data_IF_587297489768
#
_entry.id   IF_587297489768
#
_cell.length_a   1.000
_cell.length_b   1.000
_cell.length_c   1.000
_cell.angle_alpha   90.00
_cell.angle_beta   90.00
_cell.angle_gamma   90.00
#
_symmetry.space_group_name_H-M   'P 1'
#
loop_
_entity.id
_entity.type
_entity.pdbx_description
1 polymer ?
#
# COMPACT_ATOMS: atom_id res chain seq x y z
N UNK A 1 -5.52 -6.91 -43.74
CA UNK A 1 -4.75 -5.78 -42.80
C UNK A 1 -3.36 -5.51 -43.81
N UNK A 2 -2.53 -4.96 -44.24
CA UNK A 2 -1.62 -4.84 -44.59
C UNK A 2 -0.52 -4.43 -44.11
N UNK A 3 0.25 -5.49 -44.02
CA UNK A 3 1.76 -4.59 -43.34
C UNK A 3 2.36 -3.96 -43.46
N UNK A 4 1.96 -2.71 -43.31
CA UNK A 4 2.84 -1.48 -43.49
C UNK A 4 4.69 -2.03 -43.21
N UNK A 5 5.39 -2.19 -44.86
CA UNK A 5 6.46 -2.38 -44.42
C UNK A 5 7.73 -1.20 -43.53
N UNK A 6 7.98 -2.17 -42.21
CA UNK A 6 8.81 -1.73 -41.34
C UNK A 6 9.89 -1.57 -42.25
N UNK A 7 10.12 -0.27 -42.19
CA UNK A 7 11.02 -0.02 -42.44
C UNK A 7 13.04 -0.03 -41.21
N UNK A 8 13.66 -0.77 -42.00
CA UNK A 8 14.63 -1.53 -41.13
C UNK A 8 15.74 -0.76 -40.82
N UNK A 9 15.96 0.85 -41.62
CA UNK A 9 16.81 1.57 -40.83
C UNK A 9 16.01 2.93 -40.08
N UNK A 10 14.83 2.48 -39.46
CA UNK A 10 14.16 3.70 -38.49
C UNK A 10 13.68 2.72 -36.94
N UNK A 11 14.47 3.37 -35.96
CA UNK A 11 14.05 2.57 -34.84
C UNK A 11 13.08 2.83 -34.42
N UNK A 12 12.63 1.02 -33.35
CA UNK A 12 11.01 0.90 -33.32
C UNK A 12 9.91 1.63 -32.78
N UNK A 13 8.90 2.04 -33.33
CA UNK A 13 8.15 2.60 -33.02
C UNK A 13 8.10 3.85 -34.21
N UNK A 14 8.77 4.02 -34.52
CA UNK A 14 8.99 5.23 -35.82
C UNK A 14 8.70 4.82 -37.20
N UNK A 15 8.27 5.51 -37.82
CA UNK A 15 7.22 5.55 -39.03
C UNK A 15 7.44 7.00 -39.98
N UNK A 16 7.92 6.63 -41.01
CA UNK A 16 8.34 7.98 -42.01
C UNK A 16 7.20 8.14 -42.77
N UNK A 17 6.32 8.90 -43.23
CA UNK A 17 5.39 8.87 -44.03
C UNK A 17 5.14 9.85 -45.87
N UNK A 18 5.64 8.84 -46.76
CA UNK A 18 6.04 9.73 -47.83
C UNK A 18 4.87 11.14 -48.09
N UNK A 19 3.41 10.84 -47.46
CA UNK A 19 2.54 11.65 -48.33
C UNK A 19 2.58 13.00 -47.90
N UNK A 20 2.77 12.85 -46.76
CA UNK A 20 2.95 14.31 -45.65
C UNK A 20 4.58 14.68 -45.25
N UNK A 21 5.63 13.93 -45.76
CA UNK A 21 7.15 14.03 -45.70
C UNK A 21 7.38 14.22 -44.01
N UNK A 22 6.18 13.25 -43.35
CA UNK A 22 6.84 13.41 -41.65
C UNK A 22 7.37 12.47 -41.06
N UNK A 23 7.80 12.56 -39.26
CA UNK A 23 7.62 11.18 -39.09
C UNK A 23 6.95 10.98 -38.15
N UNK A 24 5.97 9.88 -37.94
CA UNK A 24 5.23 9.54 -36.74
C UNK A 24 5.97 8.64 -35.64
N UNK A 25 6.07 8.64 -34.69
CA UNK A 25 6.18 7.75 -33.46
C UNK A 25 4.83 6.99 -32.82
N UNK A 26 4.77 5.78 -32.83
CA UNK A 26 3.51 5.09 -32.10
C UNK A 26 4.16 4.71 -30.84
N UNK A 27 3.17 5.14 -30.02
CA UNK A 27 3.06 4.81 -28.17
C UNK A 27 2.77 2.81 -28.55
N UNK A 28 3.76 1.86 -27.87
CA UNK A 28 3.36 1.05 -28.33
C UNK A 28 2.56 0.36 -27.12
N UNK A 29 2.29 1.15 -26.13
CA UNK A 29 1.27 1.07 -25.01
C UNK A 29 -0.52 1.24 -25.00
N UNK A 30 -0.36 2.43 -25.20
CA UNK A 30 -1.64 3.49 -25.65
C UNK A 30 -2.43 3.19 -27.39
N UNK A 31 -1.18 2.48 -28.00
CA UNK A 31 -1.38 2.35 -29.61
C UNK A 31 -1.70 4.24 -30.38
N UNK A 32 -1.54 5.14 -29.69
CA UNK A 32 -1.53 6.39 -29.90
C UNK A 32 -0.43 7.10 -30.91
N UNK A 33 -0.72 7.70 -32.02
CA UNK A 33 0.70 8.09 -32.69
C UNK A 33 0.52 9.40 -32.39
N UNK A 34 2.10 9.92 -32.27
CA UNK A 34 2.48 11.22 -32.31
C UNK A 34 3.11 11.90 -34.02
N UNK A 35 2.53 12.61 -34.38
CA UNK A 35 3.32 13.53 -35.26
C UNK A 35 5.02 14.02 -34.66
N UNK A 36 6.14 13.72 -35.43
CA UNK A 36 7.21 14.41 -35.16
C UNK A 36 7.40 15.78 -35.70
N UNK A 37 6.71 16.01 -37.27
CA UNK A 37 6.66 16.94 -38.09
C UNK A 37 7.89 16.53 -39.00
N UNK A 38 8.18 17.93 -39.82
CA UNK A 38 9.32 17.51 -40.93
C UNK A 38 10.62 17.89 -40.31
N UNK A 39 10.53 17.41 -39.57
CA UNK A 39 12.52 17.11 -38.77
C UNK A 39 13.65 16.33 -39.53
N UNK A 40 14.68 16.94 -39.63
CA UNK A 40 15.63 16.34 -40.06
C UNK A 40 15.46 14.55 -39.24
N UNK A 41 16.07 13.50 -40.08
CA UNK A 41 16.00 12.38 -40.05
C UNK A 41 16.59 11.67 -38.70
N UNK A 42 17.89 12.22 -38.54
CA UNK A 42 19.10 12.35 -36.96
C UNK A 42 17.95 12.78 -35.74
N UNK A 43 17.33 13.61 -35.96
CA UNK A 43 16.67 14.15 -35.01
C UNK A 43 15.55 13.54 -34.64
N UNK A 44 14.51 12.98 -35.51
CA UNK A 44 13.76 11.71 -35.47
C UNK A 44 13.86 11.07 -34.90
N UNK A 45 15.40 10.00 -35.16
CA UNK A 45 15.48 8.98 -34.85
C UNK A 45 16.05 9.35 -33.37
N UNK A 46 16.95 10.14 -33.17
CA UNK A 46 16.82 10.38 -31.20
C UNK A 46 16.15 10.89 -30.83
N UNK A 47 14.78 11.22 -31.09
CA UNK A 47 13.67 11.60 -30.28
C UNK A 47 12.99 9.88 -30.18
N UNK A 48 12.85 9.10 -31.03
CA UNK A 48 12.22 8.25 -31.15
C UNK A 48 13.19 7.32 -30.13
N UNK A 49 14.85 7.10 -30.11
CA UNK A 49 15.13 6.14 -29.72
C UNK A 49 14.95 6.62 -28.11
N UNK A 50 15.04 7.95 -27.45
CA UNK A 50 14.53 8.33 -25.99
C UNK A 50 13.57 8.12 -25.78
N UNK A 51 12.45 8.27 -26.12
CA UNK A 51 10.92 7.57 -26.35
C UNK A 51 10.84 6.55 -26.20
N UNK A 52 11.80 5.29 -26.93
CA UNK A 52 11.55 3.92 -26.60
C UNK A 52 12.14 3.94 -25.04
N UNK A 53 13.31 4.20 -25.15
CA UNK A 53 14.32 3.88 -23.91
C UNK A 53 13.33 4.66 -22.64
N UNK A 54 12.56 5.95 -22.72
CA UNK A 54 12.02 6.16 -21.67
C UNK A 54 10.99 4.95 -21.30
N UNK A 55 10.20 4.57 -22.08
CA UNK A 55 8.98 3.03 -21.95
C UNK A 55 10.16 2.39 -21.26
N UNK A 56 11.10 1.73 -21.89
CA UNK A 56 11.56 0.69 -21.37
C UNK A 56 11.96 1.03 -20.30
N UNK A 57 12.51 1.92 -20.21
CA UNK A 57 12.87 2.47 -18.20
C UNK A 57 11.74 1.95 -17.68
N UNK A 58 10.47 2.50 -17.78
CA UNK A 58 9.17 3.02 -17.43
C UNK A 58 8.77 1.14 -16.93
N UNK A 59 8.87 0.74 -18.28
CA UNK A 59 8.48 -1.18 -18.30
C UNK A 59 9.37 -1.77 -18.06
N UNK A 60 10.90 -1.77 -17.63
CA UNK A 60 11.54 -2.90 -17.16
C UNK A 60 10.77 -3.67 -15.75
N UNK A 61 10.41 -4.97 -16.00
CA UNK A 61 10.26 -5.70 -15.26
C UNK A 61 11.30 -5.50 -13.88
N UNK A 62 11.74 -4.81 -13.12
CA UNK A 62 11.81 -5.13 -11.28
C UNK A 62 12.75 -6.50 -11.85
N UNK A 63 14.33 -6.09 -11.85
CA UNK A 63 14.76 -7.59 -11.44
C UNK A 63 16.59 -7.19 -11.74
N UNK A 64 17.12 -6.54 -12.28
CA UNK A 64 18.42 -6.63 -12.45
C UNK A 64 19.46 -5.31 -11.94
N UNK A 65 18.78 -4.42 -12.16
CA UNK A 65 19.22 -3.39 -11.76
C UNK A 65 18.75 -2.65 -10.23
N UNK A 66 17.92 -2.85 -9.73
CA UNK A 66 17.56 -2.84 -8.33
C UNK A 66 18.21 -4.08 -7.62
N UNK A 67 18.61 -5.15 -8.51
CA UNK A 67 19.78 -6.41 -7.46
C UNK A 67 21.06 -5.74 -7.80
N UNK A 68 21.89 -4.68 -8.94
CA UNK A 68 22.67 -4.22 -8.88
C UNK A 68 23.22 -2.82 -7.83
N UNK A 69 22.30 -2.14 -7.28
CA UNK A 69 21.90 -0.98 -6.75
C UNK A 69 22.25 -1.17 -5.15
N UNK A 70 22.14 -2.61 -4.84
CA UNK A 70 22.01 -3.04 -3.44
C UNK A 70 21.31 -2.41 -2.55
N UNK A 71 19.65 -1.58 -3.25
CA UNK A 71 19.06 -1.52 -2.43
C UNK A 71 17.90 -2.98 -2.36
N UNK A 72 18.78 -3.83 -1.68
CA UNK A 72 17.38 -5.01 -1.68
C UNK A 72 16.03 -4.49 -1.44
N UNK A 73 15.31 -6.06 -2.32
CA UNK A 73 14.06 -6.12 -2.11
C UNK A 73 13.29 -6.43 -0.99
N UNK A 74 13.60 -5.69 0.02
CA UNK A 74 13.23 -5.83 1.24
C UNK A 74 11.53 -5.09 1.60
N UNK A 75 10.35 -6.46 1.19
CA UNK A 75 8.77 -6.07 1.15
C UNK A 75 8.94 -5.88 2.58
N UNK A 76 7.34 -4.96 2.64
CA UNK A 76 6.70 -4.96 3.82
C UNK A 76 6.33 -6.34 4.80
N UNK A 77 6.46 -7.47 3.46
CA UNK A 77 5.71 -8.96 4.08
C UNK A 77 6.97 -9.58 4.69
N UNK A 78 8.40 -9.00 3.86
CA UNK A 78 9.43 -9.46 4.65
C UNK A 78 9.90 -8.78 6.40
N UNK A 79 9.36 -7.60 6.50
CA UNK A 79 9.45 -6.84 7.16
C UNK A 79 8.79 -7.29 8.28
N UNK A 80 7.59 -7.57 8.32
CA UNK A 80 6.83 -7.83 8.64
C UNK A 80 7.03 -9.66 10.33
N UNK A 81 7.57 -10.14 8.85
CA UNK A 81 8.30 -11.68 9.68
C UNK A 81 9.22 -10.87 10.30
N UNK A 82 9.92 -10.20 10.40
CA UNK A 82 11.27 -9.66 11.24
C UNK A 82 10.56 -8.86 12.34
N UNK A 83 10.18 -8.26 12.27
CA UNK A 83 8.90 -7.38 13.33
C UNK A 83 8.48 -8.34 14.42
N UNK A 84 7.58 -9.18 13.82
CA UNK A 84 7.05 -10.30 14.50
C UNK A 84 8.11 -11.10 15.95
N UNK A 85 9.07 -11.53 15.49
CA UNK A 85 10.46 -11.69 15.49
C UNK A 85 10.57 -10.36 17.19
N UNK A 86 10.49 -9.55 16.80
CA UNK A 86 10.84 -8.35 17.51
C UNK A 86 9.89 -8.27 18.94
N UNK A 87 8.62 -8.27 18.15
CA UNK A 87 7.35 -8.53 19.42
C UNK A 87 7.46 -9.61 20.03
N UNK A 88 7.33 -10.50 20.03
CA UNK A 88 7.69 -12.05 21.24
C UNK A 88 8.75 -11.58 22.21
N UNK A 89 10.05 -10.90 21.69
CA UNK A 89 10.64 -10.05 22.48
C UNK A 89 10.40 -9.19 23.82
N UNK A 90 9.39 -8.36 23.30
CA UNK A 90 8.66 -7.45 24.03
C UNK A 90 7.85 -8.31 25.74
N UNK A 91 7.74 -10.07 25.59
CA UNK A 91 7.24 -10.23 27.09
C UNK A 91 5.76 -9.73 27.11
N UNK A 92 5.09 -9.64 26.01
CA UNK A 92 3.86 -9.36 26.06
C UNK A 92 2.49 -10.31 26.71
N UNK A 93 1.92 -10.41 27.08
CA UNK A 93 0.30 -11.31 26.66
C UNK A 93 0.25 -11.40 25.58
N UNK A 94 -0.27 -12.74 25.99
CA UNK A 94 -0.85 -13.89 24.93
C UNK A 94 -1.79 -13.14 24.05
N UNK A 95 -2.81 -12.26 25.07
CA UNK A 95 -4.14 -11.82 23.94
C UNK A 95 -3.75 -10.95 23.25
N UNK A 96 -2.27 -9.35 24.05
CA UNK A 96 -2.00 -8.38 23.30
C UNK A 96 -1.28 -8.91 21.92
N UNK A 97 -0.33 -10.16 21.82
CA UNK A 97 0.60 -10.64 20.87
C UNK A 97 -1.01 -11.05 19.60
N UNK A 98 -1.95 -11.97 20.02
CA UNK A 98 -2.81 -12.70 19.47
C UNK A 98 -3.36 -10.99 18.35
N UNK A 99 -3.88 -10.06 19.23
CA UNK A 99 -4.30 -9.08 18.50
C UNK A 99 -3.28 -8.18 17.58
N UNK A 100 -1.89 -8.28 18.16
CA UNK A 100 -1.19 -7.95 17.29
C UNK A 100 -1.10 -8.28 16.13
N UNK A 101 -0.62 -9.68 16.08
CA UNK A 101 -0.55 -10.49 14.71
C UNK A 101 -1.45 -10.41 13.81
N UNK A 102 -2.58 -10.73 14.34
CA UNK A 102 -3.86 -9.88 13.60
C UNK A 102 -4.07 -9.03 12.54
N UNK A 103 -3.29 -7.52 13.36
CA UNK A 103 -3.44 -6.87 12.77
C UNK A 103 -2.21 -6.52 11.82
N UNK A 104 -0.86 -7.51 11.59
CA UNK A 104 -0.33 -7.39 11.38
C UNK A 104 -0.73 -8.42 9.72
N UNK A 105 -1.07 -9.15 9.93
CA UNK A 105 -1.71 -10.51 8.88
C UNK A 105 -2.64 -9.41 7.71
N UNK A 106 -3.65 -8.59 8.75
CA UNK A 106 -4.14 -7.68 7.54
C UNK A 106 -3.22 -6.69 6.98
N UNK A 107 -2.35 -6.08 7.71
CA UNK A 107 -1.32 -5.16 7.10
C UNK A 107 -0.64 -5.96 5.86
N UNK A 108 -0.33 -7.13 5.85
CA UNK A 108 0.28 -8.28 4.90
C UNK A 108 -0.56 -8.07 3.68
N UNK A 109 -1.50 -8.59 3.99
CA UNK A 109 -2.77 -9.01 2.70
C UNK A 109 -2.63 -7.50 1.87
N UNK A 110 -2.62 -6.14 2.56
CA UNK A 110 -3.19 -4.95 1.83
C UNK A 110 -2.06 -4.39 1.09
N UNK A 111 -0.68 -4.49 1.49
CA UNK A 111 0.68 -3.76 1.43
C UNK A 111 2.16 -4.67 1.38
N UNK A 112 1.80 -5.98 1.66
CA UNK A 112 2.62 -6.95 2.14
C UNK A 112 4.00 -6.53 0.49
N UNK A 113 3.60 -6.54 -0.55
CA UNK A 113 4.54 -6.59 -1.75
C UNK A 113 5.15 -5.36 -2.43
N UNK A 114 4.91 -4.24 -1.50
CA UNK A 114 4.93 -3.22 -1.56
C UNK A 114 6.63 -3.12 -0.85
N UNK A 115 7.53 -2.74 -1.60
CA UNK A 115 8.94 -2.36 -1.06
C UNK A 115 8.87 -1.40 0.26
N UNK A 116 9.67 -2.13 1.07
CA UNK A 116 9.82 -1.03 2.63
C UNK A 116 9.66 0.43 2.81
N UNK A 117 10.93 0.61 1.75
CA UNK A 117 11.03 2.11 1.54
C UNK A 117 10.44 2.91 0.79
N UNK A 118 9.24 2.17 0.02
CA UNK A 118 8.60 3.06 -1.25
C UNK A 118 6.95 3.46 -0.49
N UNK A 119 6.44 2.66 0.88
CA UNK A 119 5.91 3.12 1.43
C UNK A 119 5.65 4.78 1.70
N UNK A 120 4.50 4.96 1.66
CA UNK A 120 4.35 6.58 2.05
C UNK A 120 3.44 6.91 2.60
N UNK A 121 3.25 7.84 2.84
CA UNK A 121 1.95 8.40 3.45
C UNK A 121 0.76 8.24 3.54
N UNK A 122 0.65 8.71 1.71
CA UNK A 122 -0.68 8.43 1.28
C UNK A 122 -1.14 6.57 0.80
N UNK A 123 0.31 5.72 1.31
CA UNK A 123 -0.24 4.19 1.22
C UNK A 123 -0.91 3.91 2.49
N UNK A 124 -0.39 4.37 3.44
CA UNK A 124 -1.08 4.38 4.90
C UNK A 124 -2.43 5.09 5.26
N UNK A 125 -2.48 6.13 4.79
CA UNK A 125 -3.85 7.21 4.75
C UNK A 125 -5.12 6.25 4.10
N UNK A 126 -4.62 5.61 2.61
CA UNK A 126 -5.79 4.83 2.15
C UNK A 126 -5.79 3.76 2.93
N UNK A 127 -4.99 2.78 3.23
CA UNK A 127 -5.10 1.43 3.79
C UNK A 127 -5.94 2.15 5.62
N UNK A 128 -5.82 3.41 6.13
CA UNK A 128 -6.63 3.43 7.27
C UNK A 128 -8.11 3.82 7.04
N UNK A 129 -8.18 4.49 5.83
CA UNK A 129 -9.39 5.10 5.44
C UNK A 129 -10.55 3.99 5.41
N UNK A 130 -10.04 2.61 4.78
CA UNK A 130 -11.19 1.72 4.65
C UNK A 130 -12.21 1.10 6.36
N UNK A 131 -11.25 1.73 7.32
CA UNK A 131 -12.03 1.37 8.56
C UNK A 131 -12.85 3.42 9.07
N UNK A 132 -12.33 4.44 8.67
CA UNK A 132 -12.76 5.60 9.25
C UNK A 132 -14.02 6.07 7.96
N UNK A 133 -14.40 5.19 6.55
CA UNK A 133 -15.18 5.57 6.04
C UNK A 133 -16.78 4.02 6.86
N UNK A 134 -16.24 3.05 7.12
CA UNK A 134 -16.79 2.48 8.29
C UNK A 134 -17.51 2.76 8.92
N UNK A 135 -17.13 3.84 9.65
CA UNK A 135 -17.18 4.65 11.11
C UNK A 135 -16.35 3.51 11.96
N UNK A 136 -15.39 2.36 11.63
CA UNK A 136 -14.57 2.20 12.91
C UNK A 136 -13.52 2.57 12.99
N UNK A 137 -13.57 3.82 13.84
CA UNK A 137 -12.49 5.12 13.91
C UNK A 137 -11.28 4.25 14.83
N UNK A 138 -12.19 3.33 16.01
CA UNK A 138 -11.09 2.81 16.94
C UNK A 138 -10.22 1.79 16.63
N UNK A 139 -10.36 1.24 15.60
CA UNK A 139 -9.76 -0.09 14.82
C UNK A 139 -8.80 0.79 13.92
N UNK A 140 -9.28 1.98 13.11
CA UNK A 140 -8.29 2.86 12.38
C UNK A 140 -7.01 3.14 13.41
N UNK A 141 -7.65 3.72 14.90
CA UNK A 141 -6.57 3.97 15.43
C UNK A 141 -5.68 3.08 16.13
N UNK A 142 -6.31 1.89 16.59
CA UNK A 142 -5.12 0.78 16.65
C UNK A 142 -4.29 0.64 15.48
N UNK A 143 -4.49 0.03 14.78
CA UNK A 143 -4.08 -0.06 13.11
C UNK A 143 -2.88 1.05 12.75
N UNK A 144 -3.05 2.49 13.31
CA UNK A 144 -1.96 3.69 13.15
C UNK A 144 -1.04 3.16 14.05
N UNK A 145 -1.68 2.82 15.35
CA UNK A 145 -0.78 2.61 16.20
C UNK A 145 0.46 1.35 16.13
N UNK A 146 0.18 -0.06 15.76
CA UNK A 146 0.46 -0.84 15.12
C UNK A 146 1.59 -0.34 13.95
N UNK A 147 1.21 0.40 12.59
CA UNK A 147 1.82 0.90 12.04
C UNK A 147 2.93 1.88 12.12
N UNK A 148 2.82 2.67 12.95
CA UNK A 148 3.73 3.51 13.53
C UNK A 148 4.75 2.78 14.88
N UNK A 149 4.60 2.09 14.93
CA UNK A 149 5.77 1.12 15.76
C UNK A 149 6.44 0.21 15.20
N UNK A 150 5.94 -0.65 13.69
CA UNK A 150 6.43 -1.11 13.00
C UNK A 150 7.30 -0.59 12.10
N UNK A 151 6.68 0.90 11.82
CA UNK A 151 8.05 1.83 10.80
C UNK A 151 8.77 2.13 11.73
N UNK A 152 8.74 2.30 13.00
CA UNK A 152 9.60 3.10 13.72
C UNK A 152 10.88 1.44 14.16
N UNK A 153 10.58 0.65 14.07
CA UNK A 153 11.16 -0.32 14.44
C UNK A 153 12.75 -0.40 13.04
N UNK A 154 11.62 -0.27 12.08
CA UNK A 154 12.11 -0.40 10.38
C UNK A 154 13.59 0.56 10.62
N UNK A 155 13.28 1.87 11.30
CA UNK A 155 14.21 2.88 11.08
C UNK A 155 15.50 2.85 12.17
N UNK A 156 14.92 2.10 13.44
CA UNK A 156 15.95 1.40 14.32
C UNK A 156 16.59 0.17 13.46
N UNK A 157 16.52 -0.28 13.10
CA UNK A 157 17.53 -1.68 11.90
C UNK A 157 17.82 -0.88 10.50
N UNK A 158 17.62 0.02 10.30
CA UNK A 158 18.08 1.20 9.31
C UNK A 158 18.02 0.93 8.20
N UNK A 159 16.52 -0.16 7.85
CA UNK A 159 15.69 0.14 6.38
C UNK A 159 15.00 1.37 5.84
N UNK A 160 14.93 1.89 6.62
CA UNK A 160 13.72 3.43 6.29
C UNK A 160 14.59 4.65 7.28
N UNK A 161 14.68 5.82 6.40
CA UNK A 161 14.89 7.18 7.01
C UNK A 161 13.48 7.61 8.18
N UNK A 162 12.56 7.83 7.67
CA UNK A 162 11.37 8.37 8.03
C UNK A 162 10.19 7.61 7.99
N UNK A 163 9.48 7.52 9.69
CA UNK A 163 8.14 6.89 9.77
C UNK A 163 6.77 7.30 8.54
N UNK A 164 6.73 6.84 7.75
CA UNK A 164 5.60 7.24 7.18
C UNK A 164 4.38 7.67 7.28
N UNK A 165 4.20 6.99 8.76
CA UNK A 165 2.61 6.57 9.27
C UNK A 165 2.24 7.88 10.32
N UNK A 166 3.64 9.03 10.56
CA UNK A 166 3.31 10.24 11.15
C UNK A 166 2.77 11.26 11.07
N UNK A 167 2.47 11.48 9.51
CA UNK A 167 2.17 12.60 8.68
C UNK A 167 0.60 11.76 8.66
N UNK A 168 0.27 10.82 8.73
CA UNK A 168 -1.60 10.74 8.89
C UNK A 168 -2.00 11.20 9.92
N UNK A 169 -3.48 11.80 10.00
CA UNK A 169 -4.15 12.06 10.88
C UNK A 169 -5.05 10.99 11.65
N UNK A 170 -4.81 11.32 13.29
CA UNK A 170 -5.38 10.37 13.99
C UNK A 170 -6.42 10.51 14.29
N UNK A 171 -7.75 9.41 14.26
CA UNK A 171 -9.16 9.18 14.01
C UNK A 171 -9.59 9.58 15.53
N UNK A 172 -10.98 10.55 15.03
CA UNK A 172 -11.32 10.90 16.44
C UNK A 172 -12.18 10.18 17.31
N UNK A 173 -12.14 9.57 18.56
CA UNK A 173 -12.99 8.28 18.97
C UNK A 173 -14.20 9.07 19.62
N UNK A 174 -15.26 8.95 19.35
CA UNK A 174 -16.58 9.12 20.30
C UNK A 174 -16.82 7.77 20.92
N UNK A 175 -16.98 7.89 22.00
CA UNK A 175 -17.21 6.41 22.85
C UNK A 175 -19.24 6.43 23.05
N UNK A 176 -19.29 5.46 22.12
CA UNK A 176 -20.36 4.76 22.04
C UNK A 176 -21.18 4.49 22.90
N UNK A 177 -20.53 3.40 23.52
CA UNK A 177 -21.23 3.05 25.02
C UNK A 177 -21.56 3.60 25.69
N UNK A 178 -22.98 3.38 26.16
CA UNK A 178 -23.60 4.18 27.51
C UNK A 178 -23.55 3.66 28.74
N UNK A 179 -23.21 4.25 29.90
CA UNK A 179 -23.29 4.50 30.89
C UNK A 179 -25.24 3.18 31.44
N UNK A 180 -25.14 2.18 31.68
CA UNK A 180 -25.96 1.66 32.71
C UNK A 180 -26.75 2.27 33.70
N UNK A 181 -28.00 3.00 33.44
CA UNK A 181 -28.64 3.47 34.66
C UNK A 181 -29.37 2.17 35.60
N UNK A 182 -29.57 2.68 37.07
CA UNK A 182 -30.31 1.71 37.91
C UNK A 182 -31.48 1.50 37.69
N UNK A 183 -32.28 1.99 36.68
CA UNK A 183 -34.02 1.85 35.93
C UNK A 183 -33.39 -0.02 35.11
N UNK A 184 -32.47 0.77 34.22
CA UNK A 184 -32.44 -0.41 33.21
C UNK A 184 -31.30 -1.60 33.61
N UNK A 185 -30.63 -1.52 34.96
CA UNK A 185 -30.28 -2.51 35.69
C UNK A 185 -31.28 -3.02 36.43
N UNK A 186 -32.52 -2.51 37.06
CA UNK A 186 -33.29 -4.25 37.76
C UNK A 186 -34.02 -4.22 36.90
N UNK A 187 -34.41 -3.95 35.26
CA UNK A 187 -35.22 -4.56 34.53
C UNK A 187 -34.40 -5.74 33.81
N UNK A 188 -33.22 -5.08 33.76
CA UNK A 188 -32.38 -6.58 33.22
C UNK A 188 -31.99 -7.99 34.21
N UNK A 189 -31.96 -7.09 35.47
CA UNK A 189 -31.98 -8.11 36.41
C UNK A 189 -32.82 -9.11 36.94
N UNK A 190 -34.38 -8.54 36.98
CA UNK A 190 -35.57 -8.83 36.57
C UNK A 190 -35.68 -10.10 35.35
N UNK A 191 -35.26 -9.44 34.21
CA UNK A 191 -34.91 -10.79 32.84
C UNK A 191 -34.43 -12.04 33.39
N UNK A 192 -32.92 -11.64 33.89
CA UNK A 192 -31.81 -12.73 33.96
C UNK A 192 -31.97 -13.81 35.22
N UNK A 193 -33.87 -13.88 35.46
CA UNK A 193 -33.99 -14.73 36.73
C UNK A 193 -34.58 -16.31 35.84
N UNK A 194 -34.99 -15.57 34.30
CA UNK A 194 -35.24 -16.85 33.45
C UNK A 194 -33.95 -17.10 32.99
N UNK A 195 -33.02 -17.02 33.16
CA UNK A 195 -31.24 -17.27 32.83
C UNK A 195 -30.82 -18.26 33.93
N UNK A 196 -29.93 -19.27 33.10
CA UNK A 196 -29.02 -19.72 33.92
C UNK A 196 -28.73 -19.54 35.37
N UNK A 197 -28.44 -20.08 36.44
CA UNK A 197 -29.00 -19.66 37.92
C UNK A 197 -27.47 -18.43 38.02
N UNK A 198 -26.27 -19.18 37.69
CA UNK A 198 -24.95 -17.69 37.67
C UNK A 198 -25.05 -16.75 37.05
N UNK A 199 -25.95 -16.87 36.17
CA UNK A 199 -25.93 -15.16 35.44
C UNK A 199 -26.92 -14.09 36.58
N UNK A 200 -27.87 -14.05 36.95
CA UNK A 200 -28.10 -13.64 37.96
C UNK A 200 -27.37 -12.85 39.01
N UNK A 201 -26.63 -14.44 39.60
CA UNK A 201 -25.69 -13.80 40.96
C UNK A 201 -24.40 -13.16 40.26
N UNK A 202 -23.87 -13.27 38.91
CA UNK A 202 -23.19 -12.91 38.47
C UNK A 202 -23.26 -11.28 37.99
N UNK A 203 -24.32 -10.64 38.29
CA UNK A 203 -24.62 -9.39 38.37
C UNK A 203 -24.85 -8.34 39.49
N UNK A 204 -24.86 -9.62 40.19
CA UNK A 204 -25.16 -8.70 41.93
C UNK A 204 -24.01 -8.82 42.45
N UNK A 205 -22.65 -8.89 42.00
CA UNK A 205 -21.08 -9.21 43.00
C UNK A 205 -20.62 -7.66 42.13
#
# INVERSE_FOLDING_TARGET
MSRKKYDANLPRNLTYRKASKSFFWRNPLTDKEFPLGQIARRDAITQAIEANNFIAQNHTPVALIEKLKGTDSFTVSAWIDRYEVLLQRRSLSVNTYKIRSNQLATVREKMGEIILAEVTTRHIAKFLESWITEGKNTMAGAMRSVLSDMFREAIVEGHIVKNPVEATRIPEIKVARERLQLETYNATRAAAEHMPAWFPLAMDL
#
